data_IF_646883172973
#
_entry.id   IF_646883172973
#
_cell.length_a   1.000
_cell.length_b   1.000
_cell.length_c   1.000
_cell.angle_alpha   90.00
_cell.angle_beta   90.00
_cell.angle_gamma   90.00
#
_symmetry.space_group_name_H-M   'P 1'
#
loop_
_entity.id
_entity.type
_entity.pdbx_description
1 polymer ?
#
# COMPACT_ATOMS: atom_id res chain seq x y z
N UNK A 1 19.52 14.36 -4.99
CA UNK A 1 19.11 13.36 -5.63
C UNK A 1 19.12 11.54 -4.91
N UNK A 2 17.83 11.87 -4.29
CA UNK A 2 18.02 10.52 -3.82
C UNK A 2 18.56 9.71 -5.45
N UNK A 3 18.82 8.22 -4.98
CA UNK A 3 19.53 7.12 -5.70
C UNK A 3 18.65 6.63 -6.51
N UNK A 4 17.30 6.76 -6.48
CA UNK A 4 16.01 5.74 -6.78
C UNK A 4 15.10 6.80 -8.43
N UNK A 5 15.75 8.02 -8.38
CA UNK A 5 14.83 9.28 -9.45
C UNK A 5 13.73 9.70 -8.87
N UNK A 6 14.01 10.32 -7.10
CA UNK A 6 13.01 11.03 -7.09
C UNK A 6 13.40 12.17 -6.13
N UNK A 7 12.75 13.24 -6.51
CA UNK A 7 13.05 14.76 -5.83
C UNK A 7 13.13 14.55 -4.19
N UNK A 8 11.84 13.87 -4.02
CA UNK A 8 11.73 14.21 -2.57
C UNK A 8 11.36 12.31 -1.81
N UNK A 9 11.18 12.22 -1.03
CA UNK A 9 10.19 11.61 -0.38
C UNK A 9 9.39 11.69 1.06
N UNK A 10 8.44 11.44 1.11
CA UNK A 10 8.03 11.71 2.43
C UNK A 10 7.19 10.54 3.18
N UNK A 11 7.67 10.62 4.64
CA UNK A 11 7.34 9.85 5.40
C UNK A 11 6.41 10.20 6.48
N UNK A 12 5.92 8.67 7.01
CA UNK A 12 4.50 9.32 7.67
C UNK A 12 4.84 8.76 9.18
N UNK A 13 5.04 9.24 10.09
CA UNK A 13 5.37 8.06 11.58
C UNK A 13 4.24 8.49 12.33
N UNK A 14 3.14 7.00 12.32
CA UNK A 14 2.11 7.52 13.30
C UNK A 14 2.21 7.35 14.77
N UNK A 15 3.17 6.48 15.00
CA UNK A 15 3.80 6.72 16.44
C UNK A 15 5.48 7.27 16.36
N UNK A 16 5.29 8.54 16.38
CA UNK A 16 6.63 9.14 16.34
C UNK A 16 7.56 9.05 17.96
N UNK A 17 7.11 8.35 18.96
CA UNK A 17 7.97 8.52 20.02
C UNK A 17 8.51 6.90 20.24
N UNK A 18 7.58 5.65 19.43
CA UNK A 18 8.01 4.58 19.77
C UNK A 18 9.71 4.84 18.23
N UNK A 19 8.93 5.68 17.33
CA UNK A 19 9.90 5.66 16.30
C UNK A 19 11.54 6.65 16.30
N UNK A 20 11.70 7.40 17.75
CA UNK A 20 12.39 8.10 17.52
C UNK A 20 13.85 8.43 16.96
N UNK A 21 14.67 6.68 16.97
CA UNK A 21 15.74 6.44 16.45
C UNK A 21 15.80 6.25 15.26
N UNK A 22 14.58 5.76 14.57
CA UNK A 22 15.04 5.87 12.96
C UNK A 22 13.84 7.22 12.26
N UNK A 23 13.70 8.12 13.12
CA UNK A 23 12.84 9.64 12.69
C UNK A 23 14.60 10.03 12.71
N UNK A 24 15.43 10.00 13.82
CA UNK A 24 16.29 10.79 13.82
C UNK A 24 17.80 10.50 12.54
N UNK A 25 17.70 9.23 12.68
CA UNK A 25 18.05 8.37 11.28
C UNK A 25 17.74 8.88 9.79
N UNK A 26 16.48 9.03 9.72
CA UNK A 26 16.25 9.25 8.03
C UNK A 26 15.71 10.57 7.98
N UNK A 27 16.06 11.64 9.20
CA UNK A 27 16.03 12.85 9.08
C UNK A 27 17.45 13.59 8.18
N UNK A 28 18.70 12.58 8.60
CA UNK A 28 19.62 13.12 8.08
C UNK A 28 19.72 12.71 6.10
N UNK A 29 18.79 11.98 5.68
CA UNK A 29 18.97 11.79 4.37
C UNK A 29 18.02 13.24 3.58
N UNK A 30 19.35 13.53 2.37
CA UNK A 30 18.58 14.83 2.04
C UNK A 30 17.66 14.57 1.20
N UNK A 31 16.57 15.30 0.65
CA UNK A 31 15.56 14.87 0.23
C UNK A 31 14.11 14.48 0.89
N UNK A 32 14.72 13.73 2.01
CA UNK A 32 13.27 13.35 2.90
C UNK A 32 12.93 13.76 4.13
N UNK A 33 11.33 14.10 3.39
CA UNK A 33 10.52 14.94 4.44
C UNK A 33 9.61 14.01 5.36
N UNK A 34 10.32 14.25 7.31
CA UNK A 34 9.55 13.47 8.16
C UNK A 34 9.03 13.71 8.89
N UNK A 35 7.39 13.71 8.95
CA UNK A 35 5.85 13.91 9.37
C UNK A 35 6.17 12.93 10.64
N UNK A 36 5.81 13.49 11.99
CA UNK A 36 5.82 13.02 13.02
C UNK A 36 4.34 13.05 13.14
N UNK A 37 3.53 12.64 13.06
CA UNK A 37 1.91 12.33 12.68
C UNK A 37 1.09 12.20 14.37
N UNK A 38 2.13 13.39 15.12
CA UNK A 38 1.50 13.34 16.78
C UNK A 38 -0.05 13.98 16.31
N UNK A 39 -0.85 13.92 17.45
CA UNK A 39 -1.94 14.93 17.33
C UNK A 39 -1.79 16.17 17.72
N UNK A 40 -1.25 16.99 17.83
CA UNK A 40 -0.52 18.54 17.85
C UNK A 40 -0.82 18.41 16.18
N UNK A 41 0.26 17.62 15.30
CA UNK A 41 -0.02 17.39 13.78
C UNK A 41 -1.08 17.57 13.14
N UNK A 42 -2.42 16.43 13.58
CA UNK A 42 -3.22 16.06 12.89
C UNK A 42 -4.25 17.21 13.41
N UNK A 43 -4.17 17.68 14.75
CA UNK A 43 -4.93 19.07 14.53
C UNK A 43 -4.66 20.09 13.97
N UNK A 44 -3.78 20.29 13.91
CA UNK A 44 -3.18 21.25 12.76
C UNK A 44 -3.76 21.55 11.14
N UNK A 45 -3.89 19.56 11.13
CA UNK A 45 -4.55 19.24 9.70
C UNK A 45 -5.76 19.52 9.58
N UNK A 46 -6.77 18.99 10.91
CA UNK A 46 -7.97 19.45 10.48
C UNK A 46 -8.53 20.50 9.47
N UNK A 47 -8.00 21.77 9.76
CA UNK A 47 -8.43 22.43 8.91
C UNK A 47 -7.93 23.37 7.54
N UNK A 48 -6.89 22.67 7.10
CA UNK A 48 -6.36 22.53 5.86
C UNK A 48 -5.88 22.03 4.97
N UNK A 49 -6.39 20.26 5.18
CA UNK A 49 -6.41 18.94 5.10
C UNK A 49 -7.47 18.78 4.50
N UNK A 50 -7.43 18.74 2.53
CA UNK A 50 -8.83 18.28 2.40
C UNK A 50 -9.91 17.01 2.46
N UNK A 51 -8.97 16.18 3.31
CA UNK A 51 -9.64 15.04 3.77
C UNK A 51 -10.68 14.98 4.57
N UNK A 52 -10.15 15.88 5.54
CA UNK A 52 -11.21 16.67 7.32
C UNK A 52 -12.46 17.37 6.56
N UNK A 53 -11.42 18.54 4.94
CA UNK A 53 -12.78 19.20 4.95
C UNK A 53 -13.74 18.63 3.71
N UNK A 54 -13.46 17.90 3.28
CA UNK A 54 -15.13 16.98 2.75
C UNK A 54 -16.02 16.52 3.39
N UNK A 55 -16.83 17.87 3.57
CA UNK A 55 -17.94 17.71 4.23
C UNK A 55 -19.00 16.85 3.87
N UNK A 56 -19.74 16.47 4.51
CA UNK A 56 -21.26 15.56 4.98
C UNK A 56 -21.98 15.91 3.42
N UNK A 57 -21.65 16.21 2.46
CA UNK A 57 -22.48 16.73 1.65
C UNK A 57 -23.14 15.78 0.25
N UNK A 58 -22.58 14.77 -0.08
CA UNK A 58 -22.59 13.66 -0.55
C UNK A 58 -23.98 12.41 -0.09
N UNK A 59 -25.12 13.60 0.14
CA UNK A 59 -26.39 12.24 0.28
C UNK A 59 -26.07 11.38 -1.39
N UNK A 60 -26.58 10.16 -0.88
CA UNK A 60 -27.39 9.32 -1.58
C UNK A 60 -27.55 9.56 -2.85
N UNK A 61 -27.07 9.04 -4.01
CA UNK A 61 -26.92 9.24 -5.19
C UNK A 61 -26.12 9.34 -5.93
N UNK A 62 -25.66 7.81 -6.96
CA UNK A 62 -25.11 7.61 -8.16
C UNK A 62 -23.40 7.06 -8.10
N UNK A 63 -22.88 6.41 -6.85
CA UNK A 63 -22.18 5.74 -7.41
C UNK A 63 -21.80 5.34 -5.87
N UNK A 64 -22.01 3.45 -5.91
CA UNK A 64 -21.77 2.48 -4.63
C UNK A 64 -19.85 3.43 -3.82
N UNK A 65 -20.83 3.75 -2.94
CA UNK A 65 -19.78 4.65 -1.75
C UNK A 65 -18.91 2.99 -1.19
N UNK A 66 -17.66 2.71 -2.31
CA UNK A 66 -16.97 2.09 -1.84
C UNK A 66 -15.87 2.23 -1.42
N UNK A 67 -16.20 1.73 -0.07
CA UNK A 67 -15.50 1.99 1.30
C UNK A 67 -14.33 3.04 1.44
N UNK A 68 -15.15 4.11 1.37
CA UNK A 68 -14.18 5.48 1.22
C UNK A 68 -13.82 6.02 2.72
N UNK A 69 -13.02 6.10 2.88
CA UNK A 69 -12.44 6.41 4.55
C UNK A 69 -13.10 7.69 4.60
N UNK A 70 -13.26 7.79 5.82
CA UNK A 70 -14.25 9.06 6.32
C UNK A 70 -13.35 10.00 7.50
N UNK A 71 -13.93 10.99 8.18
CA UNK A 71 -12.99 11.25 9.34
C UNK A 71 -13.37 10.30 10.53
N UNK A 72 -14.39 9.78 10.86
CA UNK A 72 -15.04 8.81 11.51
C UNK A 72 -14.28 7.61 11.89
N UNK A 73 -13.89 7.19 10.55
CA UNK A 73 -13.03 5.90 10.47
C UNK A 73 -11.45 6.58 11.12
N UNK A 74 -11.16 7.60 10.58
CA UNK A 74 -9.88 8.26 11.19
C UNK A 74 -9.82 8.60 12.74
N UNK A 75 -11.35 9.49 13.36
CA UNK A 75 -10.96 9.53 14.36
C UNK A 75 -10.70 8.40 15.38
N UNK A 76 -11.41 6.98 14.67
CA UNK A 76 -11.56 5.64 15.31
C UNK A 76 -9.81 4.91 14.80
N UNK A 77 -9.31 5.29 14.11
CA UNK A 77 -7.59 4.72 14.01
C UNK A 77 -7.71 3.88 12.94
N UNK A 78 -8.25 3.82 12.52
CA UNK A 78 -8.38 3.14 11.00
C UNK A 78 -7.43 3.41 9.73
N UNK A 79 -6.49 2.27 9.93
CA UNK A 79 -5.43 2.95 8.82
C UNK A 79 -5.02 3.15 7.74
N UNK A 80 -6.29 2.95 7.08
CA UNK A 80 -6.48 3.32 5.61
C UNK A 80 -7.52 4.66 5.54
N UNK A 81 -7.71 5.56 6.82
CA UNK A 81 -8.68 6.75 7.00
C UNK A 81 -7.17 7.85 7.12
N UNK A 82 -5.92 7.26 7.84
CA UNK A 82 -4.65 7.90 8.47
C UNK A 82 -4.04 7.99 7.08
N UNK A 83 -4.04 6.83 5.83
CA UNK A 83 -3.19 7.21 5.15
C UNK A 83 -3.52 7.98 4.13
N UNK A 84 -4.86 8.01 3.90
CA UNK A 84 -5.64 8.78 3.18
C UNK A 84 -5.43 10.50 3.19
N UNK A 85 -5.07 10.80 4.38
CA UNK A 85 -4.67 12.29 5.56
C UNK A 85 -3.61 12.27 5.08
N UNK A 86 -2.60 11.48 4.96
CA UNK A 86 -1.10 11.54 4.69
C UNK A 86 -1.30 11.83 3.16
N UNK A 87 -1.54 11.44 2.56
CA UNK A 87 -1.64 11.25 1.19
C UNK A 87 -2.06 12.80 1.40
N UNK A 88 -3.18 13.05 1.36
CA UNK A 88 -4.00 14.78 1.26
C UNK A 88 -2.56 15.73 1.63
N UNK A 89 -2.08 15.54 2.43
CA UNK A 89 -0.83 16.12 3.24
C UNK A 89 -0.20 16.41 1.96
N UNK A 90 0.84 15.15 1.15
CA UNK A 90 2.05 15.02 0.11
C UNK A 90 1.76 15.62 -0.71
N UNK A 91 0.43 15.33 -1.09
CA UNK A 91 -0.52 16.12 -2.35
C UNK A 91 -0.29 18.00 -2.32
N UNK A 92 -0.84 18.33 -1.34
CA UNK A 92 -0.59 19.66 -1.21
C UNK A 92 0.88 20.41 -0.98
N UNK A 93 1.52 19.65 -0.03
CA UNK A 93 3.02 20.11 0.09
C UNK A 93 3.52 19.77 -1.45
N UNK A 94 3.51 18.50 -1.84
CA UNK A 94 4.40 18.22 -3.22
C UNK A 94 4.14 19.51 -3.84
N UNK A 95 2.75 19.77 -4.12
CA UNK A 95 1.81 20.93 -5.25
C UNK A 95 2.65 22.33 -4.58
N UNK A 96 2.72 22.59 -3.55
CA UNK A 96 3.41 23.61 -3.54
C UNK A 96 5.22 24.33 -3.53
N UNK A 97 5.44 22.95 -3.89
CA UNK A 97 6.96 22.95 -4.17
C UNK A 97 7.44 22.87 -5.79
N UNK A 98 5.76 22.84 -6.55
CA UNK A 98 6.07 22.39 -7.84
C UNK A 98 6.11 21.29 -8.57
N UNK A 99 5.76 20.09 -8.05
CA UNK A 99 5.91 18.94 -8.13
C UNK A 99 4.78 18.30 -9.11
N UNK A 100 5.14 17.42 -9.79
CA UNK A 100 3.64 16.95 -11.15
C UNK A 100 3.13 15.78 -10.52
N UNK A 101 4.61 15.35 -10.14
CA UNK A 101 3.63 13.35 -9.95
C UNK A 101 3.72 13.22 -8.91
N UNK A 102 3.02 12.65 -8.25
CA UNK A 102 3.43 11.77 -6.86
C UNK A 102 2.90 10.28 -6.54
N UNK A 103 3.75 9.64 -6.45
CA UNK A 103 3.70 8.10 -6.22
C UNK A 103 3.37 7.81 -4.57
N UNK A 104 2.54 6.94 -4.27
CA UNK A 104 2.14 6.55 -2.90
C UNK A 104 2.65 4.91 -3.51
N UNK A 105 3.30 4.75 -1.99
CA UNK A 105 3.54 3.22 -2.35
C UNK A 105 4.17 2.84 -0.58
N UNK A 106 2.81 1.62 -0.16
CA UNK A 106 3.31 1.45 1.59
C UNK A 106 4.84 1.16 1.67
N UNK A 107 5.53 0.95 2.91
CA UNK A 107 6.49 0.36 3.26
C UNK A 107 6.81 -0.78 3.20
N UNK A 108 5.89 -1.35 2.74
CA UNK A 108 5.90 -3.02 2.59
C UNK A 108 5.63 -3.08 1.23
N UNK A 109 5.82 -2.65 0.55
CA UNK A 109 5.47 -2.51 -1.26
C UNK A 109 6.54 -2.08 -2.34
N UNK A 110 6.63 -2.52 -3.04
CA UNK A 110 7.66 -2.37 -3.98
C UNK A 110 7.05 -2.00 -5.44
N UNK A 111 7.64 -0.74 -6.04
CA UNK A 111 7.05 -0.57 -7.77
C UNK A 111 8.14 -0.85 -8.37
N UNK A 112 8.04 -1.82 -9.37
CA UNK A 112 8.47 -2.70 -10.09
C UNK A 112 8.35 -1.75 -11.45
N UNK A 113 8.94 -1.79 -12.21
CA UNK A 113 8.81 -1.68 -13.85
C UNK A 113 9.67 -2.33 -14.98
N UNK A 114 9.17 -3.31 -15.54
CA UNK A 114 9.62 -4.82 -16.21
C UNK A 114 10.04 -3.60 -18.04
N UNK A 115 9.59 -2.41 -18.24
CA UNK A 115 10.07 -1.53 -19.22
C UNK A 115 11.32 -1.36 -19.68
N UNK A 116 11.82 -1.54 -20.29
CA UNK A 116 13.54 -0.95 -21.15
C UNK A 116 13.25 0.17 -21.23
N UNK A 117 14.29 1.16 -20.55
CA UNK A 117 14.44 2.35 -20.12
C UNK A 117 14.23 2.93 -18.58
N UNK A 118 13.30 2.21 -18.21
CA UNK A 118 13.24 3.02 -16.90
C UNK A 118 14.36 2.03 -15.55
N UNK A 119 14.37 0.47 -16.16
CA UNK A 119 15.88 -0.19 -15.18
C UNK A 119 16.81 0.74 -14.91
N UNK A 120 17.15 1.15 -16.47
CA UNK A 120 18.49 1.95 -16.00
C UNK A 120 17.91 3.51 -15.71
N UNK A 121 17.11 4.34 -16.09
CA UNK A 121 16.99 5.47 -15.64
C UNK A 121 16.13 5.84 -14.47
N UNK A 122 15.38 5.21 -14.10
CA UNK A 122 14.75 4.89 -12.33
C UNK A 122 13.26 5.32 -13.01
N UNK A 123 12.37 5.90 -11.82
CA UNK A 123 10.73 6.54 -12.07
C UNK A 123 11.08 7.28 -12.65
N UNK A 124 12.11 8.41 -12.60
CA UNK A 124 11.33 9.90 -13.47
C UNK A 124 11.57 9.26 -14.49
N UNK A 125 11.79 8.40 -15.75
CA UNK A 125 11.75 8.06 -17.01
C UNK A 125 10.53 7.97 -17.28
N UNK A 126 9.96 7.25 -15.95
CA UNK A 126 8.26 6.27 -16.36
C UNK A 126 7.19 7.62 -16.48
N UNK A 127 7.43 8.66 -15.56
CA UNK A 127 6.49 9.68 -15.21
C UNK A 127 6.53 11.13 -16.53
N UNK A 128 7.89 10.85 -16.94
CA UNK A 128 7.97 11.91 -17.65
C UNK A 128 7.51 11.35 -19.48
N UNK A 129 7.14 10.26 -19.00
CA UNK A 129 6.75 9.31 -20.37
C UNK A 129 4.84 9.51 -20.63
N UNK A 130 4.45 9.91 -19.47
CA UNK A 130 3.07 10.04 -18.93
C UNK A 130 2.50 11.07 -20.03
N UNK A 131 1.18 11.28 -20.73
CA UNK A 131 1.21 11.59 -21.34
C UNK A 131 -0.02 13.00 -20.41
N UNK A 132 0.38 14.23 -21.17
CA UNK A 132 0.20 15.27 -19.89
C UNK A 132 -1.52 15.29 -19.57
N UNK A 133 -2.34 14.66 -20.66
CA UNK A 133 -3.54 14.54 -20.14
C UNK A 133 -4.23 13.73 -18.57
N UNK A 134 -3.25 12.71 -18.66
CA UNK A 134 -3.38 11.67 -17.49
C UNK A 134 -2.82 12.44 -16.00
N UNK A 135 -3.74 12.47 -15.46
CA UNK A 135 -3.88 12.81 -13.91
C UNK A 135 -3.71 12.10 -12.93
N UNK A 136 -3.54 10.50 -12.99
CA UNK A 136 -3.92 9.61 -12.38
C UNK A 136 -3.41 8.23 -12.65
N UNK A 137 -2.45 7.80 -12.41
CA UNK A 137 -2.20 6.23 -12.68
C UNK A 137 -2.35 5.57 -11.10
N UNK A 138 -2.90 4.33 -11.86
CA UNK A 138 -3.27 3.33 -10.52
C UNK A 138 -2.62 1.70 -11.13
N UNK A 139 -1.83 1.64 -10.13
CA UNK A 139 -0.83 0.35 -10.56
C UNK A 139 -1.95 -1.06 -10.05
N UNK A 140 -1.49 -2.12 -10.49
CA UNK A 140 -2.07 -3.29 -9.91
C UNK A 140 -1.40 -3.58 -8.67
N UNK A 141 -1.67 -3.94 -7.18
CA UNK A 141 -1.02 -4.85 -5.86
C UNK A 141 -1.21 -5.87 -6.54
N UNK A 142 0.05 -6.26 -6.50
CA UNK A 142 0.27 -8.29 -6.82
C UNK A 142 1.28 -8.68 -5.40
N UNK A 143 -0.19 -8.70 -4.39
CA UNK A 143 0.10 -9.60 -3.38
C UNK A 143 0.88 -10.54 -3.52
N UNK A 144 2.12 -10.98 -3.05
CA UNK A 144 3.19 -11.82 -3.29
C UNK A 144 2.44 -13.33 -2.74
N UNK A 145 1.57 -13.83 -3.39
CA UNK A 145 1.28 -15.11 -3.67
C UNK A 145 2.35 -16.32 -3.58
N UNK A 146 3.10 -16.92 -2.48
CA UNK A 146 3.66 -17.93 -2.11
C UNK A 146 3.24 -19.45 -3.35
N UNK A 147 4.80 -19.33 -4.79
CA UNK A 147 4.30 -20.17 -5.69
C UNK A 147 4.46 -21.96 -5.04
N UNK A 148 5.06 -21.66 -3.68
CA UNK A 148 5.12 -22.87 -3.42
C UNK A 148 4.45 -23.67 -2.18
N UNK A 149 3.38 -24.69 -2.28
CA UNK A 149 3.22 -25.22 -1.48
C UNK A 149 3.82 -25.71 -0.24
N UNK A 150 2.76 -25.28 1.08
CA UNK A 150 3.77 -25.38 2.39
C UNK A 150 4.27 -26.41 2.57
N UNK A 151 5.53 -26.74 2.59
CA UNK A 151 6.31 -27.79 2.90
C UNK A 151 5.77 -29.12 3.59
N UNK A 152 5.76 -29.59 3.40
CA UNK A 152 4.83 -30.75 4.14
C UNK A 152 5.48 -31.16 4.82
N UNK A 153 4.59 -30.35 6.04
CA UNK A 153 5.09 -30.73 8.11
C UNK A 153 6.17 -32.02 7.76
N UNK A 154 7.31 -32.16 8.63
CA UNK A 154 7.34 -33.59 8.71
C UNK A 154 6.78 -33.94 9.93
N UNK A 155 5.49 -35.30 9.44
CA UNK A 155 5.19 -35.53 9.96
C UNK A 155 5.39 -35.90 11.70
N UNK A 156 4.86 -34.96 12.39
CA UNK A 156 4.96 -34.82 14.13
C UNK A 156 3.91 -36.34 14.17
N UNK A 157 4.93 -37.44 14.34
CA UNK A 157 4.80 -39.33 14.62
C UNK A 157 3.53 -38.96 15.73
N UNK A 158 2.13 -39.50 15.09
CA UNK A 158 0.77 -40.05 15.75
C UNK A 158 0.50 -41.39 15.31
N UNK A 159 0.79 -42.19 16.31
CA UNK A 159 1.02 -43.52 15.79
C UNK A 159 -0.60 -43.61 15.84
N UNK A 160 -1.40 -43.96 14.72
CA UNK A 160 -2.99 -44.43 14.59
C UNK A 160 -2.66 -46.35 14.86
N UNK A 161 -3.13 -46.87 15.77
CA UNK A 161 -3.42 -47.87 15.99
C UNK A 161 -4.96 -47.91 15.65
N UNK A 162 -5.20 -49.03 14.84
CA UNK A 162 -6.08 -50.00 14.39
C UNK A 162 -7.18 -49.40 13.92
N UNK A 163 -7.59 -50.22 13.16
CA UNK A 163 -9.32 -50.59 12.59
C UNK A 163 -9.14 -50.92 11.06
N UNK A 164 -9.05 -52.62 10.95
CA UNK A 164 -9.85 -52.93 9.71
C UNK A 164 -9.55 -52.99 8.41
N UNK A 165 -9.66 -54.31 7.78
CA UNK A 165 -9.66 -55.10 6.59
C UNK A 165 -11.03 -55.12 6.27
N UNK A 166 -11.60 -54.14 5.08
CA UNK A 166 -12.35 -54.90 4.27
C UNK A 166 -12.15 -54.34 2.63
N UNK A 167 -12.05 -54.70 1.83
CA UNK A 167 -12.15 -55.76 0.83
C UNK A 167 -12.49 -55.83 -0.62
N UNK A 168 -11.71 -56.31 -1.00
CA UNK A 168 -11.66 -56.22 -2.47
C UNK A 168 -12.98 -56.33 -3.62
N UNK A 169 -13.21 -56.11 -4.53
CA UNK A 169 -13.59 -56.86 -5.97
C UNK A 169 -14.53 -55.42 -6.55
N UNK A 170 -14.42 -55.18 -8.08
CA UNK A 170 -14.03 -55.82 -8.65
C UNK A 170 -14.30 -54.56 -10.04
N UNK A 171 -13.14 -55.06 -11.05
CA UNK A 171 -13.71 -54.00 -12.23
C UNK A 171 -14.65 -54.36 -12.95
N UNK A 172 -15.03 -53.13 -14.12
CA UNK A 172 -15.97 -53.33 -14.73
C UNK A 172 -15.63 -52.00 -16.04
N UNK A 173 -14.87 -53.02 -16.68
CA UNK A 173 -14.64 -52.76 -18.52
C UNK A 173 -16.13 -51.47 -18.58
N UNK A 174 -15.88 -50.73 -19.96
CA UNK A 174 -16.61 -50.08 -20.73
C UNK A 174 -16.25 -49.20 -21.62
N UNK A 175 -15.74 -49.72 -22.45
CA UNK A 175 -15.04 -49.24 -24.10
C UNK A 175 -16.26 -49.06 -24.75
N UNK A 176 -16.99 -47.63 -24.99
CA UNK A 176 -18.34 -47.67 -26.03
C UNK A 176 -18.37 -46.80 -26.46
N UNK A 177 -17.79 -46.74 -28.29
CA UNK A 177 -17.61 -45.30 -29.61
C UNK A 177 -19.16 -44.83 -29.35
#
# INVERSE_FOLDING_TARGET
YLSVGFHAVYLYFDDPHEDAAAIAEVRTVSGVHVMECTDAFWESQRETNAFFRRRKGRREGGLRDGGVCSVQHFDAGDVQARQCAAVQHAMADARAAGFEWLLHVDIDELWFSPLPGVQQVGASAFFEAVHPSIAQLTFLNHEAVPRCPPARGKGVGGEVMGGEVLGGDGAGEGDGS
#
